data_IF_865993223256
#
_entry.id   IF_865993223256
#
_cell.length_a   1.000
_cell.length_b   1.000
_cell.length_c   1.000
_cell.angle_alpha   90.00
_cell.angle_beta   90.00
_cell.angle_gamma   90.00
#
_symmetry.space_group_name_H-M   'P 1'
#
loop_
_entity.id
_entity.type
_entity.pdbx_description
1 polymer ?
#
# COMPACT_ATOMS: atom_id res chain seq x y z
N UNK A 1 3.53 -1.58 3.86
CA UNK A 1 3.10 -2.95 2.95
C UNK A 1 1.42 -3.60 3.30
N UNK A 2 0.88 -4.18 2.12
CA UNK A 2 -0.64 -4.31 2.01
C UNK A 2 -1.38 -2.95 1.09
N UNK A 3 -0.23 -1.81 1.25
CA UNK A 3 -1.13 -0.71 0.70
C UNK A 3 -1.94 -1.18 -0.58
N UNK A 4 -1.10 -1.29 -1.64
CA UNK A 4 -1.50 -1.61 -3.31
C UNK A 4 -2.32 -2.86 -3.16
N UNK A 5 -2.20 -3.72 -2.70
CA UNK A 5 -2.95 -4.92 -2.25
C UNK A 5 -4.35 -4.33 -2.39
N UNK A 6 -4.35 -3.67 -0.65
CA UNK A 6 -6.09 -3.00 -0.74
C UNK A 6 -6.04 -2.21 -1.66
N UNK A 7 -5.37 -1.38 -2.30
CA UNK A 7 -6.04 0.00 -3.22
C UNK A 7 -6.57 -1.01 -4.31
N UNK A 8 -6.02 -2.17 -4.87
CA UNK A 8 -6.35 -3.01 -5.81
C UNK A 8 -7.46 -3.77 -5.24
N UNK A 9 -7.76 -4.47 -4.68
CA UNK A 9 -8.94 -4.58 -3.64
C UNK A 9 -10.42 -3.73 -4.21
N UNK A 10 -10.26 -2.91 -3.47
CA UNK A 10 -10.90 -1.90 -3.76
C UNK A 10 -11.50 -1.31 -5.37
N UNK A 11 -10.36 -1.13 -6.04
CA UNK A 11 -10.69 -1.23 -7.72
C UNK A 11 -11.33 -1.88 -7.87
N UNK A 12 -10.82 -3.45 -7.90
CA UNK A 12 -11.88 -4.97 -8.19
C UNK A 12 -13.38 -4.53 -7.70
N UNK A 13 -13.21 -4.17 -6.55
CA UNK A 13 -14.95 -3.96 -5.98
C UNK A 13 -15.72 -2.59 -6.58
N UNK A 14 -15.20 -1.78 -7.18
CA UNK A 14 -15.60 -0.70 -8.14
C UNK A 14 -16.22 -1.38 -9.39
N UNK A 15 -15.10 -1.86 -10.36
CA UNK A 15 -15.32 -2.68 -11.82
C UNK A 15 -16.19 -3.97 -11.41
N UNK A 16 -16.30 -4.66 -9.82
CA UNK A 16 -17.61 -5.68 -10.22
C UNK A 16 -18.94 -4.30 -9.75
N UNK A 17 -19.26 -3.14 -9.28
CA UNK A 17 -20.02 -1.76 -9.08
C UNK A 17 -20.33 -1.73 -10.60
N UNK A 18 -19.68 -1.60 -11.69
CA UNK A 18 -19.64 -1.13 -12.93
C UNK A 18 -19.29 0.52 -13.10
N UNK A 19 -17.94 0.57 -12.16
CA UNK A 19 -17.28 1.57 -12.41
C UNK A 19 -15.97 1.40 -13.71
N UNK A 20 -15.62 2.40 -14.14
CA UNK A 20 -14.60 2.07 -14.96
C UNK A 20 -13.19 2.30 -13.70
N UNK A 21 -12.27 1.69 -13.94
CA UNK A 21 -11.21 1.88 -12.84
C UNK A 21 -9.80 2.28 -14.04
N UNK A 22 -9.31 3.85 -13.45
CA UNK A 22 -8.09 3.99 -14.19
C UNK A 22 -7.19 4.07 -13.97
N UNK A 23 -5.65 3.34 -13.59
CA UNK A 23 -4.59 3.53 -13.20
C UNK A 23 -3.44 3.62 -13.73
N UNK A 24 -3.32 4.90 -12.84
CA UNK A 24 -2.36 5.91 -13.01
C UNK A 24 -0.72 5.82 -12.62
N UNK A 25 0.30 4.97 -13.27
CA UNK A 25 1.16 5.05 -13.62
C UNK A 25 2.77 5.86 -13.91
N UNK A 26 2.30 6.96 -14.29
CA UNK A 26 2.99 8.06 -15.33
C UNK A 26 2.86 8.86 -15.20
N UNK A 27 4.14 9.88 -14.64
CA UNK A 27 3.47 11.58 -14.75
C UNK A 27 3.88 12.20 -16.41
N UNK A 28 2.65 12.77 -17.08
CA UNK A 28 2.96 13.84 -18.06
C UNK A 28 2.42 14.72 -18.24
N UNK A 29 2.92 15.68 -19.15
CA UNK A 29 2.27 17.02 -19.46
C UNK A 29 0.79 17.19 -19.54
N UNK A 30 -0.09 17.93 -18.50
CA UNK A 30 -1.45 17.88 -19.01
C UNK A 30 -2.48 16.88 -18.12
N UNK A 31 -1.40 15.68 -17.74
CA UNK A 31 -2.58 14.96 -17.23
C UNK A 31 -3.38 15.22 -15.61
N UNK A 32 -3.18 15.94 -15.22
CA UNK A 32 -4.57 16.41 -14.16
C UNK A 32 -5.61 17.24 -15.57
N UNK A 33 -5.47 18.30 -16.24
CA UNK A 33 -6.51 18.30 -17.61
C UNK A 33 -7.16 17.48 -18.02
N UNK A 34 -6.33 16.47 -18.29
CA UNK A 34 -6.95 15.05 -19.24
C UNK A 34 -7.61 14.61 -18.20
N UNK A 35 -7.98 14.16 -16.89
CA UNK A 35 -8.56 13.57 -16.07
C UNK A 35 -9.46 14.67 -15.75
N UNK A 36 -9.27 15.80 -15.73
CA UNK A 36 -10.37 16.83 -15.46
C UNK A 36 -11.78 16.93 -16.77
N UNK A 37 -11.04 16.54 -17.75
CA UNK A 37 -12.11 16.38 -19.42
C UNK A 37 -12.62 15.23 -19.37
N UNK A 38 -12.44 13.88 -18.51
CA UNK A 38 -13.27 12.56 -18.64
C UNK A 38 -14.97 13.14 -17.50
N UNK A 39 -15.75 13.21 -18.18
CA UNK A 39 -17.12 13.48 -17.18
C UNK A 39 -17.77 12.29 -16.82
N UNK A 40 -17.31 11.13 -17.07
CA UNK A 40 -17.61 9.77 -16.44
C UNK A 40 -17.50 9.53 -15.36
N UNK A 41 -18.45 8.87 -14.80
CA UNK A 41 -17.89 8.42 -13.38
C UNK A 41 -16.63 7.34 -13.01
N UNK A 42 -15.82 7.68 -12.91
CA UNK A 42 -14.47 7.14 -12.91
C UNK A 42 -13.96 6.61 -11.61
N UNK A 43 -13.29 5.58 -11.40
CA UNK A 43 -12.19 5.42 -10.38
C UNK A 43 -10.96 5.68 -10.89
N UNK A 44 -9.79 6.41 -9.96
CA UNK A 44 -8.51 6.62 -10.93
C UNK A 44 -7.65 6.13 -9.20
N UNK A 45 -6.87 5.14 -9.98
CA UNK A 45 -5.81 4.79 -9.03
C UNK A 45 -4.61 4.91 -8.96
N UNK A 46 -3.98 5.55 -8.23
CA UNK A 46 -2.50 6.48 -8.19
C UNK A 46 -1.53 5.37 -7.57
N UNK A 47 -0.70 4.57 -8.08
CA UNK A 47 -0.20 3.35 -6.75
C UNK A 47 1.58 4.00 -6.25
N UNK A 48 2.17 4.33 -5.38
CA UNK A 48 3.08 4.50 -5.37
C UNK A 48 3.11 6.46 -5.58
N UNK A 49 2.46 7.20 -5.40
CA UNK A 49 2.22 8.37 -5.93
C UNK A 49 3.30 9.33 -5.49
N UNK A 50 4.12 9.04 -4.14
CA UNK A 50 5.25 9.85 -4.04
C UNK A 50 6.55 9.47 -4.75
N UNK A 51 6.62 8.60 -5.18
CA UNK A 51 7.27 7.85 -6.62
C UNK A 51 7.07 8.60 -7.41
N UNK A 52 6.00 8.10 -7.81
CA UNK A 52 5.92 8.76 -9.89
C UNK A 52 5.49 10.23 -9.61
N UNK A 53 4.62 10.71 -8.51
CA UNK A 53 4.46 12.57 -8.63
C UNK A 53 5.70 13.21 -7.61
N UNK A 54 6.78 12.55 -6.77
CA UNK A 54 7.55 13.17 -5.89
C UNK A 54 7.97 14.60 -6.08
N UNK A 55 8.36 15.45 -5.73
CA UNK A 55 8.98 16.79 -5.24
C UNK A 55 10.72 16.95 -6.06
N UNK A 56 10.90 16.19 -6.48
CA UNK A 56 12.30 16.14 -6.76
C UNK A 56 12.54 16.89 -8.15
N UNK A 57 11.81 17.48 -8.61
CA UNK A 57 11.64 17.76 -10.07
C UNK A 57 11.21 20.04 -9.83
N UNK A 58 12.07 20.41 -10.40
CA UNK A 58 11.80 21.73 -10.80
C UNK A 58 10.84 22.42 -11.18
N UNK A 59 9.81 21.49 -11.20
CA UNK A 59 7.93 21.79 -11.17
C UNK A 59 7.66 20.68 -10.16
N UNK A 60 7.05 21.18 -9.43
CA UNK A 60 6.32 20.63 -8.22
C UNK A 60 4.90 19.80 -8.70
N UNK A 61 5.05 18.77 -9.70
CA UNK A 61 3.48 18.04 -10.63
C UNK A 61 2.44 17.72 -9.36
N UNK A 62 2.92 17.59 -8.48
CA UNK A 62 1.51 17.77 -7.04
C UNK A 62 0.62 18.65 -7.00
N UNK A 63 0.99 20.32 -7.24
CA UNK A 63 0.33 20.89 -7.39
C UNK A 63 -0.70 21.28 -8.80
N UNK A 64 -0.57 20.49 -9.85
CA UNK A 64 -1.41 20.40 -10.56
C UNK A 64 -2.30 19.33 -10.44
N UNK A 65 -2.32 18.57 -9.38
CA UNK A 65 -3.28 18.00 -8.85
C UNK A 65 -4.38 18.23 -7.78
N UNK A 66 -3.99 19.65 -7.29
CA UNK A 66 -4.52 19.87 -5.91
C UNK A 66 -6.29 20.68 -6.30
N UNK A 67 -6.46 21.12 -7.34
CA UNK A 67 -7.46 21.85 -7.99
C UNK A 67 -7.89 20.18 -8.17
N UNK A 68 -7.96 19.30 -8.81
CA UNK A 68 -8.59 17.83 -9.47
C UNK A 68 -8.75 17.50 -8.04
N UNK A 69 -8.24 17.37 -6.94
CA UNK A 69 -8.80 16.78 -5.49
C UNK A 69 -9.48 17.13 -4.80
N UNK A 70 -9.20 18.95 -4.78
CA UNK A 70 -10.61 19.64 -4.03
C UNK A 70 -12.19 19.95 -4.70
N UNK A 71 -12.34 18.80 -6.23
CA UNK A 71 -13.94 18.00 -6.27
C UNK A 71 -14.03 19.28 -7.05
N UNK A 72 -13.39 20.18 -7.70
CA UNK A 72 -14.17 21.30 -8.27
C UNK A 72 -13.81 20.50 -9.80
N UNK A 73 -13.85 19.85 -10.00
CA UNK A 73 -13.89 18.90 -11.84
C UNK A 73 -15.25 18.55 -12.03
N UNK A 74 -15.70 18.50 -13.27
CA UNK A 74 -17.12 18.20 -13.54
C UNK A 74 -17.09 16.78 -13.48
N UNK A 75 -18.27 15.78 -13.07
CA UNK A 75 -18.14 14.60 -13.23
C UNK A 75 -17.82 13.68 -11.67
N UNK A 76 -18.33 12.61 -11.40
CA UNK A 76 -18.08 11.82 -10.37
C UNK A 76 -16.90 11.45 -10.05
N UNK A 77 -15.99 11.65 -9.56
CA UNK A 77 -14.13 10.80 -9.73
C UNK A 77 -14.03 10.05 -8.25
N UNK A 78 -13.85 9.26 -8.20
CA UNK A 78 -13.07 8.66 -6.39
C UNK A 78 -11.71 8.45 -7.05
N UNK A 79 -10.83 9.15 -6.05
CA UNK A 79 -9.19 9.06 -6.00
C UNK A 79 -9.14 7.96 -4.93
N UNK A 80 -8.05 7.19 -5.44
CA UNK A 80 -7.48 6.20 -4.73
C UNK A 80 -6.12 6.23 -4.45
N UNK A 81 -5.12 6.60 -3.61
CA UNK A 81 -3.36 6.92 -3.28
C UNK A 81 -3.02 6.22 -2.30
N UNK A 82 -2.17 5.74 -3.17
CA UNK A 82 -0.99 4.72 -2.08
C UNK A 82 0.29 5.99 -2.51
N UNK A 83 0.82 5.98 -1.05
CA UNK A 83 2.25 6.67 -0.88
C UNK A 83 2.75 5.56 0.01
N UNK A 84 4.18 5.40 -0.12
CA UNK A 84 5.06 5.06 0.96
C UNK A 84 5.33 5.70 1.88
N UNK A 85 5.66 7.36 2.00
CA UNK A 85 6.11 8.54 2.92
C UNK A 85 5.20 9.50 2.34
N UNK A 86 4.75 10.11 3.79
CA UNK A 86 4.00 11.28 3.97
C UNK A 86 4.99 12.65 3.52
N UNK A 87 6.18 12.44 3.48
CA UNK A 87 7.03 13.43 3.72
C UNK A 87 7.64 13.57 1.84
N UNK A 88 6.80 12.40 0.96
CA UNK A 88 6.98 12.95 -0.27
C UNK A 88 5.57 13.39 -0.37
N UNK A 89 4.36 13.51 -0.22
CA UNK A 89 3.69 14.38 -0.48
C UNK A 89 3.38 15.45 -0.11
N UNK A 90 2.77 16.76 -0.46
CA UNK A 90 2.99 18.23 -0.73
C UNK A 90 2.00 18.02 0.63
N UNK A 91 2.25 18.75 1.81
CA UNK A 91 1.53 19.14 2.88
C UNK A 91 0.03 19.64 2.54
N UNK A 92 -0.28 20.38 2.03
CA UNK A 92 -1.65 20.97 0.58
C UNK A 92 -2.33 19.68 0.56
N UNK A 93 -1.71 18.53 0.44
CA UNK A 93 -2.52 17.51 -0.44
C UNK A 93 -3.40 16.74 1.18
N UNK A 94 -2.29 16.37 1.94
CA UNK A 94 -2.60 15.88 3.00
C UNK A 94 -3.42 16.50 4.11
N UNK A 95 -2.83 18.10 4.71
CA UNK A 95 -3.20 18.13 5.91
C UNK A 95 -4.63 19.72 5.62
N UNK A 96 -5.00 19.55 4.02
CA UNK A 96 -6.31 20.48 3.90
C UNK A 96 -7.18 19.57 4.35
N UNK A 97 -8.46 20.09 5.31
CA UNK A 97 -9.60 19.12 5.08
C UNK A 97 -10.67 18.88 3.70
N UNK A 98 -11.10 17.96 3.41
CA UNK A 98 -12.26 18.20 2.16
C UNK A 98 -11.19 17.38 1.00
N UNK A 99 -10.20 17.08 1.02
CA UNK A 99 -9.28 16.73 -0.27
C UNK A 99 -9.53 15.19 -0.27
N UNK A 100 -8.97 14.27 1.12
CA UNK A 100 -9.06 13.02 1.38
C UNK A 100 -9.93 12.82 2.43
N UNK A 101 -10.60 12.27 1.92
CA UNK A 101 -11.85 11.28 3.03
C UNK A 101 -11.71 10.64 3.66
N UNK A 102 -11.09 9.55 3.58
CA UNK A 102 -10.76 8.19 4.25
C UNK A 102 -8.96 8.52 3.97
N UNK A 103 -8.25 8.27 5.44
CA UNK A 103 -7.11 7.94 5.38
C UNK A 103 -6.82 6.16 6.32
N UNK A 104 -6.04 5.61 5.59
CA UNK A 104 -5.27 4.38 6.31
C UNK A 104 -4.27 4.26 6.25
N UNK A 105 -3.81 4.17 7.02
CA UNK A 105 -2.49 3.45 8.03
C UNK A 105 -2.05 1.99 7.65
N UNK A 106 -1.26 1.69 6.93
CA UNK A 106 -0.97 0.71 7.23
C UNK A 106 1.05 0.26 7.61
N UNK A 107 0.57 -0.25 8.57
CA UNK A 107 2.08 -0.66 9.78
C UNK A 107 2.56 -2.22 9.20
N UNK A 108 3.43 -2.26 10.20
CA UNK A 108 3.76 -3.94 10.50
C UNK A 108 3.02 -4.92 11.37
N UNK A 109 2.40 -6.02 11.03
CA UNK A 109 1.74 -7.02 11.25
C UNK A 109 1.99 -6.71 12.89
N UNK A 110 0.92 -7.17 13.67
CA UNK A 110 1.21 -7.20 15.21
C UNK A 110 0.93 -8.56 15.41
N UNK A 111 1.79 -8.79 16.91
CA UNK A 111 1.89 -10.14 17.40
C UNK A 111 0.44 -11.01 17.27
N UNK A 112 -0.52 -10.43 17.57
CA UNK A 112 -1.69 -11.44 16.91
C UNK A 112 -2.14 -11.42 15.69
N UNK A 113 -1.56 -10.64 14.27
CA UNK A 113 -1.88 -10.66 13.19
C UNK A 113 -1.12 -11.54 12.20
N UNK A 114 0.26 -11.95 13.09
CA UNK A 114 1.66 -12.35 12.41
C UNK A 114 1.06 -13.85 13.20
N UNK A 115 0.11 -14.39 14.10
CA UNK A 115 -0.08 -15.71 14.93
C UNK A 115 -1.24 -15.97 13.62
N UNK A 116 -2.11 -14.88 13.43
CA UNK A 116 -3.23 -15.62 12.73
C UNK A 116 -2.39 -15.95 11.13
N UNK A 117 -2.11 -14.86 10.82
CA UNK A 117 -0.86 -14.87 9.25
C UNK A 117 -0.76 -16.52 9.10
N UNK A 118 0.12 -17.02 10.12
CA UNK A 118 1.04 -18.04 9.77
C UNK A 118 0.46 -19.19 10.75
N UNK A 119 -0.91 -19.24 11.29
CA UNK A 119 -1.82 -20.42 11.55
C UNK A 119 -2.35 -20.82 10.46
N UNK A 120 -2.90 -19.84 9.29
CA UNK A 120 -3.88 -20.13 8.16
C UNK A 120 -2.71 -20.44 7.22
N UNK A 121 -1.67 -20.76 7.53
CA UNK A 121 -0.79 -20.87 6.30
C UNK A 121 0.20 -22.40 6.97
N UNK A 122 0.55 -22.70 8.31
CA UNK A 122 1.05 -23.64 8.70
C UNK A 122 0.22 -24.44 9.16
N UNK A 123 0.45 -25.99 9.57
CA UNK A 123 0.14 -26.83 10.33
C UNK A 123 0.39 -27.03 11.71
N UNK A 124 -0.67 -27.38 12.66
CA UNK A 124 -0.34 -27.68 13.58
C UNK A 124 0.93 -27.79 14.77
N UNK A 125 1.53 -28.08 14.26
CA UNK A 125 2.91 -29.13 14.09
C UNK A 125 3.95 -28.08 14.23
N UNK A 126 3.70 -26.75 13.67
CA UNK A 126 4.20 -25.44 13.70
C UNK A 126 3.95 -24.41 14.98
N UNK A 127 3.18 -24.62 16.05
CA UNK A 127 2.73 -24.10 16.79
C UNK A 127 4.22 -23.21 17.65
N UNK A 128 4.79 -24.04 17.80
CA UNK A 128 5.97 -23.61 18.66
C UNK A 128 7.20 -22.44 18.05
N UNK A 129 7.52 -22.44 16.81
CA UNK A 129 7.87 -21.74 15.53
C UNK A 129 7.45 -20.73 14.93
N UNK A 130 5.98 -20.68 15.41
CA UNK A 130 5.27 -18.95 15.30
C UNK A 130 5.44 -18.21 16.41
N UNK A 131 5.56 -19.33 17.79
CA UNK A 131 5.68 -18.34 18.48
C UNK A 131 7.07 -17.81 19.13
N UNK A 132 8.21 -18.60 18.30
CA UNK A 132 9.77 -17.89 18.02
C UNK A 132 9.46 -16.44 17.06
N UNK A 133 8.94 -16.92 15.80
CA UNK A 133 8.23 -15.26 15.11
C UNK A 133 7.69 -14.83 15.53
N UNK A 134 6.99 -15.20 16.70
CA UNK A 134 6.02 -13.46 17.26
C UNK A 134 7.49 -12.81 18.71
N UNK A 135 8.26 -13.97 19.05
CA UNK A 135 9.02 -13.06 19.68
C UNK A 135 10.14 -12.12 19.33
N UNK A 136 10.22 -12.34 17.78
CA UNK A 136 11.60 -12.19 17.12
C UNK A 136 10.79 -10.55 16.57
N UNK A 137 9.56 -10.94 16.15
CA UNK A 137 8.91 -9.44 15.37
C UNK A 137 9.01 -8.37 16.51
N UNK A 138 8.82 -8.60 18.13
CA UNK A 138 9.20 -7.33 18.68
C UNK A 138 10.76 -6.76 18.71
N UNK A 139 11.63 -7.66 18.17
CA UNK A 139 12.79 -6.99 17.88
C UNK A 139 13.31 -6.41 16.84
N UNK A 140 12.55 -7.01 15.81
CA UNK A 140 12.40 -6.87 13.88
C UNK A 140 11.70 -6.63 13.60
N UNK A 141 11.44 -5.80 12.94
CA UNK A 141 9.56 -5.35 12.05
C UNK A 141 9.86 -6.07 11.22
N UNK A 142 8.92 -7.64 11.22
CA UNK A 142 8.38 -8.31 10.28
C UNK A 142 7.21 -7.87 9.42
N UNK A 143 7.38 -7.83 7.91
CA UNK A 143 6.76 -7.58 6.83
C UNK A 143 5.66 -8.92 6.79
N UNK A 144 5.01 -8.98 5.91
CA UNK A 144 4.23 -10.05 5.29
C UNK A 144 4.95 -10.79 4.45
N UNK A 145 5.95 -10.11 3.52
CA UNK A 145 6.68 -10.62 2.63
C UNK A 145 7.68 -11.98 3.53
N UNK A 146 8.41 -10.68 4.45
CA UNK A 146 9.27 -11.51 5.34
C UNK A 146 8.59 -12.72 6.33
N UNK A 147 7.02 -12.71 6.76
CA UNK A 147 6.38 -14.03 7.19
C UNK A 147 6.06 -15.28 6.29
N UNK A 148 5.70 -14.62 4.88
CA UNK A 148 5.63 -15.75 3.81
C UNK A 148 6.55 -16.20 3.29
N UNK A 149 8.01 -15.66 3.70
CA UNK A 149 9.29 -16.48 2.95
C UNK A 149 9.54 -17.31 4.51
N UNK A 150 9.52 -16.74 5.51
CA UNK A 150 9.42 -17.66 6.93
C UNK A 150 8.88 -18.40 7.06
N UNK A 151 7.34 -18.77 6.32
CA UNK A 151 6.40 -19.37 6.47
C UNK A 151 6.56 -20.89 5.52
N UNK A 152 7.30 -20.11 4.08
CA UNK A 152 7.85 -21.42 3.19
C UNK A 152 8.80 -21.87 3.67
N UNK A 153 10.21 -21.53 4.55
CA UNK A 153 11.23 -22.06 4.93
C UNK A 153 10.80 -23.43 5.99
N UNK A 154 9.91 -22.75 7.14
CA UNK A 154 9.57 -23.51 8.09
C UNK A 154 8.64 -24.95 7.14
N UNK A 155 7.45 -24.64 6.22
CA UNK A 155 7.09 -25.44 5.21
C UNK A 155 7.88 -26.50 4.53
N UNK A 156 9.17 -26.35 4.25
CA UNK A 156 10.32 -26.99 3.57
C UNK A 156 10.45 -27.53 4.90
N UNK A 157 10.75 -27.60 6.14
CA UNK A 157 11.09 -28.36 7.30
C UNK A 157 12.53 -27.98 7.63
N UNK A 158 12.97 -26.52 7.52
CA UNK A 158 13.98 -25.82 8.02
C UNK A 158 13.63 -25.23 9.88
N UNK A 159 14.50 -25.05 10.67
CA UNK A 159 13.67 -24.40 11.30
C UNK A 159 13.74 -23.09 11.73
N UNK A 160 12.88 -22.20 12.76
CA UNK A 160 13.51 -20.94 12.61
C UNK A 160 14.33 -19.96 12.28
N UNK A 161 15.46 -20.47 13.17
CA UNK A 161 16.77 -19.93 13.10
C UNK A 161 17.48 -20.14 11.90
N UNK A 162 16.89 -21.38 11.57
CA UNK A 162 18.01 -21.51 10.12
C UNK A 162 17.04 -20.54 9.15
N UNK A 163 15.63 -20.60 8.90
CA UNK A 163 14.90 -19.64 8.14
C UNK A 163 15.84 -18.13 8.14
N UNK A 164 15.15 -17.16 9.38
CA UNK A 164 15.93 -16.01 9.35
C UNK A 164 17.57 -15.56 9.28
N UNK A 165 18.25 -16.74 9.26
CA UNK A 165 19.68 -16.90 8.92
C UNK A 165 19.95 -16.54 7.07
N UNK A 166 19.04 -17.47 6.84
CA UNK A 166 19.20 -17.68 5.29
C UNK A 166 18.33 -16.57 4.76
N UNK A 167 17.20 -15.75 5.23
CA UNK A 167 16.50 -14.90 4.83
C UNK A 167 17.32 -13.72 4.87
N UNK A 168 18.32 -13.81 6.01
CA UNK A 168 19.13 -12.34 6.02
C UNK A 168 18.46 -11.37 6.92
N UNK A 169 17.58 -11.77 7.84
CA UNK A 169 16.47 -10.69 8.00
C UNK A 169 17.07 -10.21 9.82
N UNK A 170 18.14 -10.79 9.98
CA UNK A 170 18.84 -10.46 11.09
C UNK A 170 19.60 -8.88 10.99
N UNK A 171 19.81 -8.62 9.45
CA UNK A 171 20.23 -7.23 9.28
C UNK A 171 19.68 -6.16 8.72
N UNK A 172 18.54 -6.14 8.68
CA UNK A 172 17.32 -5.22 8.52
C UNK A 172 17.26 -4.37 9.80
#
# INVERSE_FOLDING_TARGET
>A
IGKSLFARLLSAKAVEAGYPVIIVDQAFPGIASYIESIEQEVVFLFDEFDKTFGSNHDSDPQSTFLSLFDGTSQGKKLFIITSNSLHGLNDYMVNRPGRFHYHFRFGYPTGEEIRQYLTDKLDGQYQNEIEKVIRFSNKVSLNYDCLRSIAFELHSGESFEAAIQDLNIINT
#
